data_IF_593712012785
#
_entry.id   IF_593712012785
#
_cell.length_a   1.000
_cell.length_b   1.000
_cell.length_c   1.000
_cell.angle_alpha   90.00
_cell.angle_beta   90.00
_cell.angle_gamma   90.00
#
_symmetry.space_group_name_H-M   'P 1'
#
loop_
_entity.id
_entity.type
_entity.pdbx_description
1 polymer ?
#
# COMPACT_ATOMS: atom_id res chain seq x y z
N UNK A 1 -15.32 10.23 14.21
CA UNK A 1 -16.02 9.88 13.21
C UNK A 1 -16.53 10.97 12.49
N UNK A 2 -16.98 11.86 13.12
CA UNK A 2 -16.99 13.21 12.24
C UNK A 2 -16.00 14.11 11.78
N UNK A 3 -14.80 14.08 12.16
CA UNK A 3 -13.79 15.15 11.46
C UNK A 3 -12.99 13.79 10.26
N UNK A 4 -13.45 12.62 10.65
CA UNK A 4 -12.89 11.55 9.38
C UNK A 4 -13.50 11.85 7.93
N UNK A 5 -14.80 11.76 8.13
CA UNK A 5 -15.71 12.29 7.27
C UNK A 5 -15.94 12.98 6.54
N UNK A 6 -15.64 14.65 7.32
CA UNK A 6 -14.63 15.90 6.69
C UNK A 6 -13.92 16.33 6.40
N UNK A 7 -13.00 15.48 6.65
CA UNK A 7 -11.73 15.35 5.70
C UNK A 7 -11.79 14.42 4.24
N UNK A 8 -12.72 13.35 4.40
CA UNK A 8 -13.16 12.75 2.93
C UNK A 8 -14.37 13.71 2.18
N UNK A 9 -14.83 14.62 2.73
CA UNK A 9 -15.80 15.48 1.97
C UNK A 9 -15.26 16.45 1.34
N UNK A 10 -13.95 17.23 2.42
CA UNK A 10 -12.34 17.75 1.97
C UNK A 10 -11.87 17.48 0.46
N UNK A 11 -11.73 16.11 0.42
CA UNK A 11 -10.51 15.75 -0.46
C UNK A 11 -11.66 15.25 -1.85
N UNK A 12 -12.79 14.89 -1.37
CA UNK A 12 -14.42 14.49 -2.70
C UNK A 12 -14.47 16.02 -2.96
N UNK A 13 -14.26 17.31 -2.35
CA UNK A 13 -14.76 18.50 -2.50
C UNK A 13 -14.17 19.17 -4.11
N UNK A 14 -12.61 19.01 -3.62
CA UNK A 14 -11.16 19.17 -4.53
C UNK A 14 -11.25 19.05 -5.48
N UNK A 15 -12.07 17.70 -5.97
CA UNK A 15 -12.42 17.11 -7.26
C UNK A 15 -13.09 17.81 -8.57
N UNK A 16 -13.52 19.51 -7.74
CA UNK A 16 -13.81 20.03 -8.41
C UNK A 16 -13.38 20.86 -9.74
N UNK A 17 -12.25 21.16 -9.78
CA UNK A 17 -11.23 21.94 -10.20
C UNK A 17 -11.02 20.83 -11.64
N UNK A 18 -11.89 20.88 -13.01
CA UNK A 18 -11.59 20.84 -14.25
C UNK A 18 -10.83 19.56 -14.42
N UNK A 19 -11.28 18.86 -15.86
CA UNK A 19 -10.63 17.51 -16.38
C UNK A 19 -9.98 16.72 -15.53
N UNK A 20 -10.48 16.40 -14.53
CA UNK A 20 -10.20 15.07 -13.58
C UNK A 20 -10.16 13.76 -14.66
N UNK A 21 -9.63 13.14 -15.14
CA UNK A 21 -10.10 11.77 -15.23
C UNK A 21 -10.38 11.28 -14.21
N UNK A 22 -11.57 10.47 -13.92
CA UNK A 22 -12.13 10.02 -12.61
C UNK A 22 -11.05 9.13 -11.65
N UNK A 23 -11.79 8.69 -10.57
CA UNK A 23 -11.04 8.13 -9.62
C UNK A 23 -10.13 6.70 -10.01
N UNK A 24 -9.12 6.58 -9.50
CA UNK A 24 -8.70 5.07 -10.53
C UNK A 24 -8.81 4.31 -8.99
N UNK A 25 -9.41 3.10 -8.36
CA UNK A 25 -8.91 1.84 -8.02
C UNK A 25 -8.43 0.97 -8.29
N UNK A 26 -7.17 0.39 -7.07
CA UNK A 26 -6.12 -0.29 -7.73
C UNK A 26 -6.25 -1.43 -6.08
N UNK A 27 -6.23 -2.58 -6.73
CA UNK A 27 -6.00 -3.78 -5.74
C UNK A 27 -5.02 -4.61 -6.47
N UNK A 28 -3.71 -5.03 -5.31
CA UNK A 28 -2.75 -5.26 -5.84
C UNK A 28 -2.24 -6.64 -4.12
N UNK A 29 -1.15 -7.21 -4.76
CA UNK A 29 -0.58 -8.42 -4.11
C UNK A 29 1.15 -7.67 -3.83
N UNK A 30 1.98 -7.52 -2.66
CA UNK A 30 3.38 -7.30 -2.78
C UNK A 30 4.07 -8.34 -1.85
N UNK A 31 4.95 -8.74 -2.09
CA UNK A 31 5.87 -9.78 -1.52
C UNK A 31 7.25 -8.81 -1.02
N UNK A 32 8.01 -9.57 0.56
CA UNK A 32 8.95 -8.86 0.70
C UNK A 32 8.90 -7.49 1.57
N UNK A 33 7.75 -7.60 2.37
CA UNK A 33 7.55 -6.21 2.49
C UNK A 33 8.17 -5.54 4.30
N UNK A 34 8.00 -4.35 4.37
CA UNK A 34 8.79 -3.76 5.53
C UNK A 34 8.77 -3.81 6.94
N UNK A 35 6.97 -4.94 7.12
CA UNK A 35 6.65 -5.43 7.96
C UNK A 35 7.24 -6.61 8.70
N UNK A 36 8.05 -7.12 7.95
CA UNK A 36 8.76 -8.61 8.00
C UNK A 36 10.16 -8.14 8.71
N UNK A 37 10.70 -7.06 7.74
CA UNK A 37 12.25 -6.44 7.98
C UNK A 37 12.30 -6.02 9.67
N UNK A 38 10.77 -5.23 10.33
CA UNK A 38 10.24 -4.68 11.52
C UNK A 38 10.23 -5.58 12.85
N UNK A 39 9.63 -6.64 12.51
CA UNK A 39 9.63 -7.78 13.50
C UNK A 39 10.69 -8.61 13.85
N UNK A 40 11.38 -8.26 12.73
CA UNK A 40 12.99 -8.56 12.92
C UNK A 40 13.65 -8.17 13.81
N UNK A 41 14.05 -6.94 13.96
CA UNK A 41 14.77 -5.93 14.42
C UNK A 41 14.42 -5.51 16.01
N UNK A 42 13.30 -6.01 16.35
CA UNK A 42 12.62 -5.94 17.45
C UNK A 42 13.12 -7.56 18.76
N UNK A 43 13.78 -8.27 18.11
CA UNK A 43 14.70 -9.41 18.72
C UNK A 43 13.72 -10.82 18.63
N UNK A 44 12.23 -10.78 18.08
CA UNK A 44 11.48 -11.85 17.33
C UNK A 44 12.42 -13.20 16.40
N UNK A 45 13.16 -13.95 17.24
CA UNK A 45 13.86 -14.62 16.07
C UNK A 45 12.53 -15.61 15.66
N UNK A 46 12.98 -16.01 14.33
CA UNK A 46 11.98 -16.44 12.99
C UNK A 46 10.45 -15.73 13.37
N UNK A 47 10.58 -14.66 12.37
CA UNK A 47 9.35 -14.49 11.82
C UNK A 47 9.59 -14.69 10.52
N UNK A 48 8.41 -16.32 10.39
CA UNK A 48 7.88 -17.05 8.84
C UNK A 48 7.28 -15.88 8.19
N UNK A 49 8.40 -15.75 6.88
CA UNK A 49 8.04 -14.87 6.14
C UNK A 49 6.47 -14.33 5.70
N UNK A 50 5.88 -13.55 6.31
CA UNK A 50 4.28 -13.00 5.99
C UNK A 50 4.64 -13.63 3.81
N UNK A 51 3.42 -14.23 4.39
CA UNK A 51 2.35 -14.60 2.91
C UNK A 51 2.66 -13.60 1.65
N UNK A 52 2.94 -12.69 2.10
CA UNK A 52 2.63 -10.84 1.69
C UNK A 52 1.80 -10.04 2.39
N UNK A 53 1.71 -8.78 1.20
CA UNK A 53 0.76 -7.60 1.65
C UNK A 53 -0.52 -8.25 0.58
N UNK A 54 -1.54 -7.32 0.97
CA UNK A 54 -2.58 -7.11 -0.06
C UNK A 54 -2.53 -5.86 0.17
N UNK A 55 -2.76 -5.30 -1.06
CA UNK A 55 -2.51 -3.65 -0.87
C UNK A 55 -4.58 -3.08 -1.82
N UNK A 56 -4.88 -2.21 -1.26
CA UNK A 56 -5.74 -1.63 -1.87
C UNK A 56 -5.93 0.36 -2.01
N UNK A 57 -5.80 0.80 -3.20
CA UNK A 57 -5.11 2.06 -2.98
C UNK A 57 -7.04 2.80 -4.01
N UNK A 58 -7.25 4.06 -3.61
CA UNK A 58 -7.90 5.13 -4.39
C UNK A 58 -7.00 6.43 -4.59
N UNK A 59 -6.69 6.96 -6.18
CA UNK A 59 -5.83 7.49 -6.78
C UNK A 59 -6.38 8.51 -7.30
N UNK A 60 -6.34 9.49 -7.48
CA UNK A 60 -6.62 10.92 -8.39
C UNK A 60 -5.57 11.52 -9.42
N UNK A 61 -5.96 11.44 -10.58
CA UNK A 61 -5.26 12.30 -11.50
C UNK A 61 -5.05 13.71 -11.55
N UNK A 62 -3.89 14.40 -10.79
CA UNK A 62 -4.31 15.65 -10.68
C UNK A 62 -3.24 16.38 -11.74
N UNK A 63 -2.68 15.87 -12.36
CA UNK A 63 -2.08 16.30 -13.51
C UNK A 63 -2.09 15.26 -14.80
N UNK A 64 -1.29 15.09 -15.68
CA UNK A 64 -1.28 14.55 -16.80
C UNK A 64 -0.12 13.58 -16.22
N UNK A 65 0.57 14.13 -15.49
CA UNK A 65 1.87 12.94 -15.08
C UNK A 65 1.90 12.74 -13.62
N UNK A 66 0.89 13.59 -13.00
CA UNK A 66 1.07 13.09 -11.65
C UNK A 66 -0.79 12.33 -11.26
N UNK A 67 -0.23 11.25 -10.09
CA UNK A 67 -1.63 11.18 -9.72
C UNK A 67 -1.17 11.14 -7.57
N UNK A 68 -2.07 11.38 -7.56
CA UNK A 68 -1.84 11.27 -5.86
C UNK A 68 -3.10 10.20 -4.85
N UNK A 69 -3.04 9.92 -3.92
CA UNK A 69 -4.01 8.94 -3.57
C UNK A 69 -3.42 8.25 -2.02
N UNK A 70 -4.84 7.77 -1.66
CA UNK A 70 -4.59 6.87 -0.45
C UNK A 70 -4.58 5.40 -0.43
N UNK A 71 -3.63 4.59 0.22
CA UNK A 71 -3.45 3.18 -0.04
C UNK A 71 -3.75 2.36 1.95
N UNK A 72 -4.49 1.44 1.45
CA UNK A 72 -4.18 0.45 2.91
C UNK A 72 -3.67 -1.02 2.64
N UNK A 73 -2.83 -1.08 3.11
CA UNK A 73 -1.93 -2.37 2.96
C UNK A 73 -1.89 -3.52 4.06
N UNK A 74 -2.88 -4.89 4.00
CA UNK A 74 -2.74 -5.89 5.27
C UNK A 74 -1.91 -6.55 4.82
N UNK A 75 -1.82 -7.43 6.01
CA UNK A 75 -0.46 -8.25 5.79
C UNK A 75 -0.45 -9.27 7.39
N UNK A 76 -0.17 -10.56 7.56
CA UNK A 76 -0.06 -11.42 8.53
C UNK A 76 1.14 -11.93 8.69
N UNK A 77 1.15 -12.68 9.61
CA UNK A 77 2.26 -13.20 9.92
C UNK A 77 2.31 -14.37 11.31
N UNK A 78 2.57 -15.18 11.10
CA UNK A 78 2.85 -16.29 12.54
C UNK A 78 4.51 -16.34 13.41
N UNK A 79 4.58 -15.66 14.32
CA UNK A 79 5.97 -16.00 15.17
C UNK A 79 5.70 -17.31 15.83
N UNK A 80 7.14 -17.58 15.79
CA UNK A 80 7.28 -18.71 16.86
C UNK A 80 7.55 -18.35 17.71
N UNK A 81 7.75 -18.18 18.74
CA UNK A 81 8.10 -17.84 20.58
C UNK A 81 8.37 -18.51 21.45
N UNK A 82 9.69 -19.77 21.33
CA UNK A 82 9.56 -21.15 21.74
C UNK A 82 8.23 -22.15 21.39
N UNK A 83 7.94 -22.53 22.06
CA UNK A 83 6.72 -23.72 22.07
C UNK A 83 5.43 -23.06 21.55
N UNK A 84 5.77 -22.02 21.70
CA UNK A 84 3.95 -20.88 21.42
C UNK A 84 4.08 -20.35 20.12
N UNK A 85 2.73 -20.11 19.17
CA UNK A 85 3.21 -19.40 18.52
C UNK A 85 1.88 -18.22 18.18
N UNK A 86 2.49 -16.86 18.30
CA UNK A 86 2.10 -15.84 18.28
C UNK A 86 1.62 -15.13 16.76
N UNK A 87 0.14 -14.67 16.53
CA UNK A 87 -0.02 -14.23 15.06
C UNK A 87 0.38 -12.67 14.95
N UNK A 88 0.46 -12.03 14.59
CA UNK A 88 0.77 -10.72 13.74
C UNK A 88 -0.03 -10.29 13.09
N UNK A 89 -0.54 -8.95 13.44
CA UNK A 89 -1.29 -8.64 11.87
C UNK A 89 -1.00 -6.88 12.03
N UNK A 90 -0.74 -6.64 10.47
CA UNK A 90 -0.20 -5.64 9.98
C UNK A 90 -1.05 -4.42 9.56
N UNK A 91 -1.64 -3.67 9.23
CA UNK A 91 -1.83 -2.70 9.17
C UNK A 91 -1.62 -1.11 8.71
N UNK A 92 -1.36 -0.92 7.16
CA UNK A 92 -0.62 0.27 7.24
C UNK A 92 -1.54 1.09 6.18
N UNK A 93 -1.84 2.70 6.72
CA UNK A 93 -2.27 3.54 5.69
C UNK A 93 -1.17 4.28 5.02
N UNK A 94 -1.26 5.15 4.14
CA UNK A 94 -0.10 5.37 3.49
C UNK A 94 -1.01 6.63 2.41
N UNK A 95 -0.29 7.99 2.14
CA UNK A 95 -0.72 8.71 1.53
C UNK A 95 0.80 8.59 0.54
N UNK A 96 0.24 8.39 -1.17
CA UNK A 96 0.61 7.80 -2.21
C UNK A 96 1.09 9.26 -2.82
N UNK A 97 1.86 9.54 -4.02
CA UNK A 97 2.63 9.85 -4.87
C UNK A 97 2.72 9.55 -6.47
N UNK A 98 2.21 9.35 -7.64
CA UNK A 98 3.07 8.33 -8.35
C UNK A 98 2.89 9.25 -9.70
N UNK A 99 4.31 9.23 -10.07
CA UNK A 99 4.86 10.73 -10.99
C UNK A 99 5.01 9.45 -12.58
N UNK A 100 3.97 9.64 -13.73
CA UNK A 100 4.64 9.28 -14.87
C UNK A 100 5.69 9.76 -15.99
N UNK A 101 6.58 9.13 -16.19
CA UNK A 101 7.59 9.49 -16.42
C UNK A 101 7.42 9.54 -18.37
N UNK A 102 7.35 7.78 -18.66
CA UNK A 102 6.75 7.67 -19.86
C UNK A 102 5.57 6.77 -20.23
N UNK A 103 4.68 7.63 -20.88
CA UNK A 103 3.32 6.81 -21.22
C UNK A 103 3.44 6.77 -22.98
N UNK A 104 2.69 6.07 -23.27
CA UNK A 104 2.01 5.34 -24.85
C UNK A 104 0.26 4.82 -24.44
N UNK A 105 -0.17 4.51 -25.40
CA UNK A 105 -1.23 3.97 -25.62
C UNK A 105 -1.40 2.84 -24.84
N UNK A 106 -0.01 1.80 -24.45
CA UNK A 106 -0.28 0.44 -24.63
C UNK A 106 0.29 0.54 -22.61
N UNK A 107 1.71 1.30 -22.75
CA UNK A 107 2.47 1.14 -20.85
C UNK A 107 2.44 2.76 -20.64
N UNK A 108 2.38 2.72 -19.84
CA UNK A 108 2.91 3.53 -18.70
C UNK A 108 3.82 2.84 -17.82
N UNK A 109 4.95 3.99 -17.54
CA UNK A 109 6.21 3.70 -16.79
C UNK A 109 6.26 4.87 -15.82
N UNK A 110 6.03 4.58 -14.01
CA UNK A 110 6.22 5.73 -13.23
C UNK A 110 6.70 5.22 -12.08
N UNK A 111 7.18 6.04 -11.34
CA UNK A 111 7.35 6.18 -10.42
C UNK A 111 6.84 6.34 -9.08
N UNK A 112 6.81 5.55 -7.74
CA UNK A 112 5.73 5.24 -6.84
C UNK A 112 6.37 6.14 -5.78
N UNK A 113 5.73 7.23 -4.66
CA UNK A 113 6.39 7.37 -3.54
C UNK A 113 4.87 7.03 -2.40
N UNK A 114 5.07 6.04 -1.49
CA UNK A 114 4.36 6.28 -0.33
C UNK A 114 4.62 6.74 0.92
N UNK A 115 3.95 7.28 1.91
CA UNK A 115 4.54 7.59 3.32
C UNK A 115 3.08 8.04 4.00
N UNK A 116 3.48 7.10 5.39
CA UNK A 116 2.14 7.05 6.24
C UNK A 116 2.38 6.00 7.53
N UNK A 117 1.77 5.17 8.13
CA UNK A 117 1.69 4.58 9.49
C UNK A 117 1.13 3.06 9.05
N UNK A 118 2.26 2.42 9.75
CA UNK A 118 1.87 0.87 10.09
C UNK A 118 1.31 1.18 11.95
N UNK A 119 0.74 -0.03 11.77
CA UNK A 119 -0.03 -0.26 13.48
C UNK A 119 -0.01 -1.90 12.85
N UNK A 120 0.99 -2.72 14.06
CA UNK A 120 1.34 -3.94 14.23
C UNK A 120 0.77 -4.25 15.38
N UNK A 121 -0.76 -5.20 15.21
CA UNK A 121 -1.35 -5.74 16.75
C UNK A 121 -0.98 -7.44 16.38
N UNK A 122 -0.16 -7.52 17.98
CA UNK A 122 0.35 -8.92 18.81
C UNK A 122 -0.69 -9.14 19.36
N UNK A 123 -1.03 -10.49 18.92
CA UNK A 123 -2.25 -11.47 19.57
C UNK A 123 -0.75 -12.89 19.96
N UNK A 124 -0.07 -12.29 21.49
CA UNK A 124 0.23 -13.53 22.37
C UNK A 124 -0.87 -14.44 23.14
N UNK A 125 -0.62 -15.90 22.94
CA UNK A 125 -1.53 -16.78 23.33
C UNK A 125 -1.97 -16.67 24.66
N UNK A 126 -0.83 -15.90 25.08
CA UNK A 126 -0.65 -16.00 26.97
C UNK A 126 -0.99 -14.67 27.50
N UNK A 127 -0.78 -13.71 27.06
CA UNK A 127 -0.42 -12.29 27.43
C UNK A 127 -1.83 -11.43 26.95
N UNK A 128 -1.88 -10.36 27.15
CA UNK A 128 -2.70 -9.33 26.75
C UNK A 128 -2.48 -8.67 25.23
N UNK A 129 -2.83 -8.57 23.90
CA UNK A 129 -2.72 -8.32 23.15
C UNK A 129 -2.31 -6.82 22.92
N UNK A 130 -1.21 -6.52 22.36
CA UNK A 130 -0.75 -4.66 22.37
C UNK A 130 -0.54 -4.10 21.40
N UNK A 131 -0.60 -3.19 20.68
CA UNK A 131 -0.29 -2.88 19.32
C UNK A 131 1.48 -2.04 19.53
N UNK A 132 1.68 -2.05 18.09
CA UNK A 132 3.16 -1.10 18.23
C UNK A 132 2.53 -0.19 16.84
N UNK A 133 3.06 0.95 16.78
CA UNK A 133 2.96 1.71 15.69
C UNK A 133 4.74 2.28 15.04
N UNK A 134 4.57 2.00 13.59
CA UNK A 134 5.93 2.29 13.02
C UNK A 134 5.50 3.63 12.02
N UNK A 135 6.53 4.11 11.64
CA UNK A 135 6.77 4.74 10.30
C UNK A 135 6.37 4.28 8.79
N UNK A 136 5.32 3.92 8.17
CA UNK A 136 5.53 3.21 6.71
C UNK A 136 5.86 3.75 5.35
N UNK A 137 6.44 3.40 4.69
CA UNK A 137 7.15 3.88 3.68
C UNK A 137 7.18 3.07 3.00
N UNK A 138 6.92 3.47 1.24
CA UNK A 138 7.25 2.62 0.01
C UNK A 138 7.50 3.54 -1.02
N UNK A 139 8.65 3.31 -1.53
CA UNK A 139 9.40 3.78 -2.19
C UNK A 139 9.83 2.50 -3.71
N UNK A 140 8.83 3.02 -5.02
CA UNK A 140 9.12 2.10 -6.31
C UNK A 140 9.72 2.90 -7.25
N UNK A 141 10.71 2.69 -7.47
CA UNK A 141 11.32 3.69 -8.57
C UNK A 141 10.90 3.13 -9.86
N UNK A 142 10.61 1.91 -10.18
CA UNK A 142 10.08 1.42 -11.33
C UNK A 142 8.87 1.00 -11.14
N UNK A 143 7.25 1.21 -11.68
CA UNK A 143 6.42 0.59 -11.78
C UNK A 143 6.54 0.44 -13.30
N UNK A 144 5.58 -0.12 -14.06
CA UNK A 144 5.18 -0.62 -15.03
C UNK A 144 3.44 -0.75 -15.52
N UNK A 145 2.47 0.00 -16.04
CA UNK A 145 1.62 -0.57 -16.34
C UNK A 145 0.72 -0.36 -17.46
N UNK A 146 0.12 -1.72 -18.00
CA UNK A 146 -0.49 -2.13 -19.38
C UNK A 146 -2.36 -2.36 -19.69
N UNK A 147 -2.54 -1.08 -20.26
CA UNK A 147 -3.76 -0.99 -20.26
C UNK A 147 -4.73 -2.39 -20.80
N UNK A 148 -5.77 -2.83 -20.19
CA UNK A 148 -6.27 -3.84 -20.80
C UNK A 148 -7.74 -3.39 -21.14
N UNK A 149 -7.49 -2.37 -21.44
CA UNK A 149 -8.84 -1.66 -21.84
C UNK A 149 -9.08 -0.41 -22.01
N UNK A 150 -10.28 0.12 -21.93
CA UNK A 150 -10.38 1.39 -21.52
C UNK A 150 -10.74 1.54 -19.82
N UNK A 151 -11.30 0.83 -19.00
CA UNK A 151 -11.36 1.22 -17.46
C UNK A 151 -10.44 0.25 -16.50
N UNK A 152 -9.52 -0.88 -17.20
CA UNK A 152 -8.60 -1.67 -16.56
C UNK A 152 -7.45 -1.79 -17.19
N UNK A 153 -6.14 -1.84 -15.94
CA UNK A 153 -4.50 -1.58 -16.52
C UNK A 153 -4.67 -2.57 -15.17
N UNK A 154 -3.43 -4.09 -15.81
CA UNK A 154 -2.21 -4.37 -14.81
C UNK A 154 -1.27 -3.59 -14.91
N UNK A 155 -1.09 -3.72 -13.60
CA UNK A 155 0.61 -3.23 -13.18
C UNK A 155 1.27 -3.95 -12.51
N UNK A 156 2.84 -3.81 -12.50
CA UNK A 156 3.92 -3.90 -11.48
C UNK A 156 4.57 -3.06 -10.84
N UNK A 157 5.13 -3.47 -9.86
CA UNK A 157 6.21 -2.43 -8.99
C UNK A 157 7.39 -2.71 -8.60
N UNK A 158 8.74 -2.37 -8.71
CA UNK A 158 9.57 -2.53 -7.92
C UNK A 158 10.25 -1.35 -7.60
N UNK A 159 10.31 -2.15 -5.90
CA UNK A 159 10.13 -0.82 -4.73
C UNK A 159 10.70 -1.86 -3.33
N UNK A 160 10.71 -0.96 -2.53
CA UNK A 160 10.85 -1.45 -0.97
C UNK A 160 10.23 -0.31 -0.32
N UNK A 161 9.29 -1.32 1.12
CA UNK A 161 8.30 -0.66 1.84
C UNK A 161 7.32 -1.96 2.62
N UNK A 162 6.17 -0.83 2.67
CA UNK A 162 5.13 -1.43 3.42
C UNK A 162 4.36 -2.23 2.51
N UNK A 163 4.18 -2.41 1.25
CA UNK A 163 3.23 -2.85 0.00
C UNK A 163 4.44 -4.06 -0.54
N UNK A 164 5.81 -3.89 -0.45
CA UNK A 164 6.51 -5.15 -0.53
C UNK A 164 7.71 -4.63 -1.89
N UNK A 165 8.33 -5.73 -2.42
CA UNK A 165 9.58 -5.22 -3.09
C UNK A 165 9.19 -5.49 -4.39
N UNK A 166 8.46 -6.87 -4.66
CA UNK A 166 7.81 -6.88 -5.84
C UNK A 166 6.38 -6.77 -5.44
N UNK A 167 5.65 -5.75 -6.56
CA UNK A 167 4.12 -5.50 -5.64
C UNK A 167 3.32 -6.19 -7.82
N UNK A 168 2.53 -6.74 -7.64
CA UNK A 168 1.85 -6.86 -8.89
C UNK A 168 0.09 -6.57 -8.77
N UNK A 169 -1.01 -5.95 -9.76
CA UNK A 169 -1.99 -5.94 -9.41
C UNK A 169 -2.85 -4.83 -10.44
N UNK A 170 -4.30 -5.04 -10.14
CA UNK A 170 -5.06 -3.95 -11.26
C UNK A 170 -5.46 -2.78 -11.03
N UNK A 171 -5.73 -1.84 -11.77
CA UNK A 171 -6.23 -0.49 -11.70
C UNK A 171 -7.44 -0.54 -12.27
N UNK A 172 -8.38 0.21 -11.87
CA UNK A 172 -9.63 0.54 -12.15
C UNK A 172 -10.12 1.83 -12.70
N UNK A 173 -10.27 2.46 -13.44
CA UNK A 173 -10.57 3.89 -13.91
C UNK A 173 -12.31 3.65 -13.77
N UNK A 174 -12.97 4.91 -12.96
CA UNK A 174 -13.94 4.83 -12.40
C UNK A 174 -14.70 6.18 -13.43
#
# INVERSE_FOLDING_TARGET
MKKILMILVAVLSMTGVANAIGPELSVSYGGYTQMDATDCKDGWKHVNNAWGAVNAGLNFRVTRNLRIGMSYTFSSTTTKHGPDHSKIAYHAIMLNGMYDYYRNSIVTLYGHLGLGAEISHMMPRHDDAYNKSYFAYQISPLGAQIGLGRSAAMFGELGFGAQGLLQVGFRFSL
#
